data_IF_230836941672
#
_entry.id   IF_230836941672
#
_cell.length_a   1.000
_cell.length_b   1.000
_cell.length_c   1.000
_cell.angle_alpha   90.00
_cell.angle_beta   90.00
_cell.angle_gamma   90.00
#
_symmetry.space_group_name_H-M   'P 1'
#
loop_
_entity.id
_entity.type
_entity.pdbx_description
1 polymer ?
#
# COMPACT_ATOMS: atom_id res chain seq x y z
N UNK A 1 -13.59 -20.50 -3.60
CA UNK A 1 -13.98 -19.79 -2.90
C UNK A 1 -13.50 -19.62 -1.60
N UNK A 2 -12.06 -18.98 -1.14
CA UNK A 2 -12.20 -18.99 0.36
C UNK A 2 -12.89 -18.77 1.36
N UNK A 3 -13.51 -18.01 1.41
CA UNK A 3 -14.73 -17.60 2.40
C UNK A 3 -15.58 -18.27 2.75
N UNK A 4 -15.83 -19.36 1.31
CA UNK A 4 -16.89 -20.90 1.58
C UNK A 4 -15.99 -21.77 2.19
N UNK A 5 -14.80 -21.69 2.00
CA UNK A 5 -14.26 -22.81 2.55
C UNK A 5 -13.61 -23.01 4.11
N UNK A 6 -13.21 -21.74 4.48
CA UNK A 6 -13.16 -21.53 6.22
C UNK A 6 -14.11 -20.53 6.95
N UNK A 7 -14.21 -20.33 8.18
CA UNK A 7 -15.12 -19.29 8.71
C UNK A 7 -14.46 -18.11 8.32
N UNK A 8 -15.25 -17.14 7.75
CA UNK A 8 -14.79 -15.79 7.49
C UNK A 8 -14.44 -14.92 8.46
N UNK A 9 -15.41 -14.92 9.67
CA UNK A 9 -14.91 -14.12 10.77
C UNK A 9 -12.92 -14.50 11.10
N UNK A 10 -12.66 -15.44 10.65
CA UNK A 10 -11.05 -15.48 11.04
C UNK A 10 -10.40 -14.83 9.94
N UNK A 11 -11.28 -14.55 8.68
CA UNK A 11 -10.15 -13.73 7.46
C UNK A 11 -10.03 -12.68 8.03
N UNK A 12 -8.51 -11.95 7.58
CA UNK A 12 -8.63 -10.95 7.41
C UNK A 12 -7.67 -10.21 6.44
N UNK A 13 -8.37 -8.89 5.09
CA UNK A 13 -8.18 -8.22 4.06
C UNK A 13 -7.47 -7.62 4.25
N UNK A 14 -6.51 -6.61 3.62
CA UNK A 14 -5.76 -5.89 3.66
C UNK A 14 -6.61 -4.82 2.34
N UNK A 15 -7.42 -3.46 3.07
CA UNK A 15 -7.82 -2.95 1.99
C UNK A 15 -7.11 -1.69 1.75
N UNK A 16 -5.82 -1.47 2.53
CA UNK A 16 -4.69 0.01 2.44
C UNK A 16 -3.64 -0.24 2.23
N UNK A 17 -3.07 -0.32 1.34
CA UNK A 17 -1.31 -0.32 1.66
C UNK A 17 -0.65 -0.03 0.29
N UNK A 18 0.76 0.24 0.87
CA UNK A 18 1.65 0.81 -0.24
C UNK A 18 2.46 -0.71 -0.33
N UNK A 19 2.17 -1.29 -1.95
CA UNK A 19 2.29 -2.28 -2.65
C UNK A 19 4.32 -1.90 -2.45
N UNK A 20 5.08 -3.16 -2.08
CA UNK A 20 6.08 -3.48 -2.45
C UNK A 20 6.72 -3.66 -3.81
N UNK A 21 7.13 -2.95 -4.30
CA UNK A 21 7.60 -3.05 -5.81
C UNK A 21 8.70 -3.69 -6.09
N UNK A 22 9.92 -3.39 -4.79
CA UNK A 22 11.40 -4.83 -5.02
C UNK A 22 11.49 -4.86 -3.55
N UNK A 23 12.57 -5.90 -3.73
CA UNK A 23 12.80 -6.20 -2.69
C UNK A 23 14.35 -6.55 -3.22
N UNK A 24 15.17 -5.26 -2.15
CA UNK A 24 17.09 -6.00 -2.53
C UNK A 24 17.60 -6.13 -1.35
N UNK A 25 18.68 -7.08 -1.58
CA UNK A 25 19.56 -7.37 -0.92
C UNK A 25 20.74 -6.55 -0.77
N UNK A 26 21.04 -5.98 -1.58
CA UNK A 26 21.90 -5.00 -1.38
C UNK A 26 21.20 -3.17 -0.81
N UNK A 27 21.75 -2.95 -0.14
CA UNK A 27 21.75 -1.61 0.70
C UNK A 27 22.26 -0.59 0.26
N UNK A 28 21.19 0.78 -0.57
CA UNK A 28 21.00 1.56 -1.45
C UNK A 28 21.33 2.56 -0.31
N UNK A 29 21.25 2.77 0.76
CA UNK A 29 21.37 3.76 1.85
C UNK A 29 22.71 3.50 2.27
N UNK A 30 23.84 2.25 2.15
CA UNK A 30 25.23 2.23 1.98
C UNK A 30 25.86 2.54 0.83
N UNK A 31 25.19 2.01 0.15
CA UNK A 31 25.64 2.58 -1.52
C UNK A 31 25.63 3.94 -1.67
N UNK A 32 25.12 4.85 -1.63
CA UNK A 32 24.48 6.05 -1.77
C UNK A 32 24.80 7.16 -0.82
N UNK A 33 25.22 6.78 0.40
CA UNK A 33 25.01 7.91 1.59
C UNK A 33 25.98 7.64 2.52
N UNK A 34 27.31 6.87 2.23
CA UNK A 34 28.04 6.00 3.19
C UNK A 34 28.89 6.45 1.98
N UNK A 35 30.54 6.25 2.65
CA UNK A 35 31.76 5.45 2.23
C UNK A 35 32.29 4.24 2.85
N UNK A 36 31.01 3.68 3.79
CA UNK A 36 31.33 2.55 4.02
C UNK A 36 31.14 0.95 3.30
N UNK A 37 30.95 0.10 3.63
CA UNK A 37 31.05 -1.26 2.53
C UNK A 37 29.49 -2.30 3.34
N UNK A 38 29.56 -2.00 4.52
CA UNK A 38 28.33 -2.82 5.29
C UNK A 38 28.11 -2.19 6.18
N UNK A 39 27.17 -2.87 7.01
CA UNK A 39 26.31 -2.89 8.23
C UNK A 39 27.58 -2.37 9.38
N UNK A 40 28.77 -2.92 9.53
CA UNK A 40 29.47 -2.47 10.38
C UNK A 40 30.27 -1.31 10.67
N UNK A 41 30.25 -0.75 9.45
CA UNK A 41 31.21 0.37 9.18
C UNK A 41 30.08 2.13 8.05
N UNK A 42 28.66 1.45 7.48
CA UNK A 42 28.19 2.44 7.16
C UNK A 42 27.91 3.39 7.54
N UNK A 43 28.20 3.77 8.80
CA UNK A 43 27.38 4.99 9.93
C UNK A 43 25.98 5.08 9.94
N UNK A 44 24.91 4.14 9.40
CA UNK A 44 23.94 3.54 9.13
C UNK A 44 22.94 5.07 8.60
N UNK A 45 23.25 5.45 7.93
CA UNK A 45 22.16 6.62 6.72
C UNK A 45 20.75 6.09 6.72
N UNK A 46 20.45 4.90 6.94
CA UNK A 46 19.01 4.73 6.76
C UNK A 46 18.43 4.98 8.19
N UNK A 47 18.71 5.27 9.30
CA UNK A 47 18.27 5.76 10.03
C UNK A 47 18.25 7.51 10.58
N UNK A 48 18.94 8.00 9.79
CA UNK A 48 19.00 9.33 9.54
C UNK A 48 18.34 9.84 8.32
N UNK A 49 18.28 9.18 7.19
CA UNK A 49 17.76 10.13 5.98
C UNK A 49 16.47 9.36 5.65
N UNK A 50 15.57 10.24 4.96
CA UNK A 50 14.34 9.77 4.43
C UNK A 50 14.65 9.63 2.69
N UNK A 51 14.49 8.16 2.05
CA UNK A 51 15.17 8.70 0.82
C UNK A 51 13.97 8.02 0.04
N UNK A 52 13.67 8.83 -1.37
CA UNK A 52 12.96 8.11 -2.15
C UNK A 52 13.51 7.89 -3.42
N UNK A 53 12.70 7.14 -4.53
CA UNK A 53 13.43 6.93 -5.70
C UNK A 53 12.56 7.16 -6.45
N UNK A 54 12.66 8.09 -7.71
CA UNK A 54 12.03 9.17 -8.71
C UNK A 54 11.99 8.13 -9.80
N UNK A 55 10.52 7.65 -10.60
CA UNK A 55 10.17 7.10 -11.31
C UNK A 55 10.18 8.23 -12.79
N UNK A 56 10.36 7.64 -13.64
CA UNK A 56 10.29 8.66 -14.92
C UNK A 56 9.17 9.53 -15.16
N UNK A 57 7.62 9.03 -14.71
CA UNK A 57 6.70 9.77 -14.41
C UNK A 57 6.90 11.25 -13.18
N UNK A 58 7.74 11.01 -12.69
CA UNK A 58 7.98 11.86 -11.24
C UNK A 58 7.65 11.50 -10.41
N UNK A 59 6.93 10.09 -10.28
CA UNK A 59 6.20 9.47 -8.52
C UNK A 59 7.18 9.41 -7.93
N UNK A 60 7.37 9.57 -7.04
CA UNK A 60 8.50 9.21 -5.67
C UNK A 60 8.35 8.01 -4.77
N UNK A 61 8.79 6.71 -5.02
CA UNK A 61 9.09 5.70 -4.35
C UNK A 61 9.53 5.22 -3.07
N UNK A 62 8.98 5.68 -1.84
CA UNK A 62 9.40 5.74 -0.44
C UNK A 62 10.48 4.35 -0.48
N UNK A 63 11.75 4.47 -0.22
CA UNK A 63 12.34 3.37 0.35
C UNK A 63 12.72 3.06 1.73
N UNK A 64 13.05 1.82 2.06
CA UNK A 64 12.72 1.57 3.68
C UNK A 64 14.37 0.31 3.49
N UNK A 65 14.63 0.48 4.73
CA UNK A 65 16.22 -0.47 4.77
C UNK A 65 14.91 -1.17 6.00
N UNK A 66 15.42 -2.46 5.98
CA UNK A 66 15.12 -3.49 7.65
C UNK A 66 16.36 -4.05 8.41
N UNK A 67 15.82 -4.74 9.49
CA UNK A 67 17.03 -5.10 10.06
C UNK A 67 17.90 -6.32 9.39
N UNK A 68 17.91 -6.69 8.22
CA UNK A 68 19.28 -7.78 7.65
C UNK A 68 19.83 -6.59 6.54
N UNK A 69 19.45 -5.17 6.72
CA UNK A 69 19.80 -4.17 5.41
C UNK A 69 19.53 -4.39 4.31
N UNK A 70 18.92 -5.24 4.30
CA UNK A 70 17.91 -5.18 2.56
C UNK A 70 17.02 -4.30 2.44
N UNK A 71 16.66 -3.54 1.44
CA UNK A 71 15.88 -2.60 1.23
C UNK A 71 14.62 -2.97 0.11
N UNK A 72 13.66 -2.45 0.63
CA UNK A 72 12.35 -2.35 0.51
C UNK A 72 11.54 -0.94 -0.43
N UNK A 73 11.43 -0.82 -2.07
CA UNK A 73 10.79 -0.15 -2.42
C UNK A 73 9.28 -0.35 -2.21
N UNK A 74 9.34 1.23 -2.17
CA UNK A 74 7.22 0.46 -2.06
C UNK A 74 6.40 1.80 -2.83
N UNK A 75 6.01 1.30 -3.52
CA UNK A 75 4.71 2.23 -4.33
C UNK A 75 4.55 3.32 -3.86
N UNK A 76 4.70 4.22 -4.53
CA UNK A 76 4.45 6.19 -4.17
C UNK A 76 2.99 6.19 -3.51
N UNK A 77 2.14 5.50 -4.80
CA UNK A 77 0.88 5.97 -4.62
C UNK A 77 0.36 4.80 -3.63
N UNK A 78 -0.43 4.80 -2.63
CA UNK A 78 -1.57 3.85 -2.05
C UNK A 78 -2.24 3.24 -2.66
N UNK A 79 -2.62 1.85 -2.59
CA UNK A 79 -3.39 1.00 -3.35
C UNK A 79 -4.98 1.06 -2.06
N UNK A 80 -5.93 1.31 -2.18
CA UNK A 80 -7.25 1.10 -1.77
C UNK A 80 -8.08 0.19 -2.10
N UNK A 81 -8.66 -0.49 -1.59
CA UNK A 81 -9.90 -1.83 -1.50
C UNK A 81 -11.33 -1.12 -1.32
N UNK A 82 -10.91 -0.62 -0.47
CA UNK A 82 -12.51 0.21 -0.02
C UNK A 82 -13.94 -0.31 -0.44
N UNK A 83 -13.79 0.02 -2.02
CA UNK A 83 -15.54 -0.06 -2.83
C UNK A 83 -15.44 -1.90 -2.39
N UNK A 84 -14.55 -2.34 -2.13
CA UNK A 84 -14.78 -4.19 -2.58
C UNK A 84 -15.78 -4.48 -1.16
N UNK A 85 -15.13 -3.28 0.40
CA UNK A 85 -15.62 -3.57 1.60
C UNK A 85 -17.09 -4.49 1.30
N UNK A 86 -18.35 -3.57 0.96
CA UNK A 86 -19.80 -4.03 0.83
C UNK A 86 -19.64 -5.69 0.58
N UNK A 87 -18.73 -6.05 -0.09
CA UNK A 87 -18.91 -7.59 -1.03
C UNK A 87 -18.44 -8.44 -0.13
N UNK A 88 -17.50 -7.90 0.73
CA UNK A 88 -16.33 -8.55 1.88
C UNK A 88 -16.90 -8.63 2.84
N UNK A 89 -18.03 -7.93 3.75
CA UNK A 89 -18.96 -7.86 4.25
C UNK A 89 -20.03 -8.72 4.42
N UNK A 90 -20.57 -9.07 2.95
CA UNK A 90 -21.34 -9.73 2.66
C UNK A 90 -21.11 -11.25 2.53
N UNK A 91 -19.55 -11.89 2.29
CA UNK A 91 -19.12 -12.63 2.36
C UNK A 91 -18.76 -13.30 3.95
N UNK A 92 -19.26 -12.64 4.78
CA UNK A 92 -19.10 -12.36 6.62
C UNK A 92 -17.34 -12.15 6.67
N UNK A 93 -16.07 -11.29 6.12
CA UNK A 93 -15.38 -10.60 6.63
C UNK A 93 -15.51 -9.70 7.41
N UNK A 94 -14.76 -9.18 9.00
CA UNK A 94 -15.13 -8.63 9.55
C UNK A 94 -13.86 -8.19 9.97
N UNK A 95 -12.79 -8.55 9.48
CA UNK A 95 -11.57 -7.79 9.96
C UNK A 95 -10.68 -6.97 8.55
N UNK A 96 -10.36 -5.52 9.00
CA UNK A 96 -9.97 -5.25 7.78
C UNK A 96 -8.28 -4.65 8.53
N UNK A 97 -7.28 -4.60 7.62
CA UNK A 97 -6.00 -3.86 7.90
C UNK A 97 -5.60 -3.13 7.23
N UNK A 98 -5.36 -2.43 7.82
CA UNK A 98 -4.65 -1.04 7.00
C UNK A 98 -3.17 -1.01 7.56
N UNK A 99 -2.49 -0.87 5.72
CA UNK A 99 -1.10 -1.27 6.52
C UNK A 99 -0.41 0.76 6.08
N UNK A 100 0.11 1.05 6.61
CA UNK A 100 0.39 2.65 7.06
C UNK A 100 2.54 2.36 6.53
N UNK A 101 2.84 3.43 5.77
CA UNK A 101 4.01 3.71 5.48
C UNK A 101 5.02 4.58 6.58
N UNK A 102 4.08 5.58 5.79
CA UNK A 102 4.93 7.06 6.64
C UNK A 102 3.98 7.83 6.97
N UNK A 103 2.67 7.98 7.10
CA UNK A 103 1.63 8.40 7.57
C UNK A 103 2.70 8.99 9.16
N UNK A 104 1.72 10.56 9.17
CA UNK A 104 2.22 11.06 10.59
C UNK A 104 0.62 10.51 11.50
N UNK A 105 1.00 11.22 12.83
CA UNK A 105 -0.25 10.58 13.35
C UNK A 105 -2.12 10.93 13.40
N UNK A 106 -1.74 12.20 12.39
CA UNK A 106 -3.13 13.36 11.89
C UNK A 106 -3.29 12.29 11.13
N UNK A 107 -2.76 12.26 9.99
CA UNK A 107 -3.13 11.24 8.52
C UNK A 107 -3.54 10.22 9.31
N UNK A 108 -2.68 9.18 10.07
CA UNK A 108 -3.06 8.00 10.61
C UNK A 108 -4.25 7.82 11.09
N UNK A 109 -4.83 8.56 11.73
CA UNK A 109 -5.96 9.32 12.83
C UNK A 109 -7.14 9.35 11.59
N UNK A 110 -6.71 10.15 10.90
CA UNK A 110 -7.88 10.63 9.54
C UNK A 110 -7.94 9.21 9.29
N UNK A 111 -7.30 8.26 8.16
CA UNK A 111 -7.48 6.95 7.48
C UNK A 111 -8.02 5.86 8.45
N UNK A 112 -7.63 5.49 9.76
CA UNK A 112 -8.32 4.76 10.37
C UNK A 112 -9.83 4.87 10.89
N UNK A 113 -10.20 6.50 11.17
CA UNK A 113 -11.48 6.75 11.23
C UNK A 113 -12.18 6.89 10.02
N UNK A 114 -12.03 7.11 8.45
CA UNK A 114 -12.54 6.95 7.47
C UNK A 114 -12.70 5.78 7.32
N UNK A 115 -11.77 4.63 7.87
CA UNK A 115 -12.09 2.93 7.44
C UNK A 115 -13.13 2.47 8.31
N UNK A 116 -13.07 3.07 9.52
CA UNK A 116 -13.71 2.56 10.77
C UNK A 116 -15.43 3.42 10.39
N UNK A 117 -15.39 4.07 9.95
CA UNK A 117 -17.00 4.89 9.70
C UNK A 117 -17.59 3.97 8.43
N UNK A 118 -16.90 3.56 7.44
CA UNK A 118 -17.49 2.96 6.16
C UNK A 118 -17.28 1.14 6.53
N UNK A 119 -16.34 1.14 7.59
CA UNK A 119 -16.35 -1.03 8.23
C UNK A 119 -17.95 -0.77 8.69
N UNK A 120 -18.43 0.38 9.65
CA UNK A 120 -19.43 0.29 10.71
C UNK A 120 -21.20 0.90 9.54
N UNK A 121 -20.37 0.76 8.02
CA UNK A 121 -21.66 1.20 7.65
C UNK A 121 -22.39 2.96 7.69
N UNK A 122 -21.30 3.69 8.03
CA UNK A 122 -22.00 4.96 8.69
C UNK A 122 -21.44 6.07 7.28
N UNK A 123 -20.52 5.61 6.97
CA UNK A 123 -20.18 6.43 5.43
C UNK A 123 -19.70 4.88 4.29
N UNK A 124 -20.65 6.05 3.62
CA UNK A 124 -20.11 5.38 2.11
C UNK A 124 -18.84 4.91 1.48
N UNK A 125 -18.78 4.01 0.76
CA UNK A 125 -17.53 3.29 0.68
C UNK A 125 -17.19 4.92 -0.73
N UNK A 126 -17.42 5.07 -1.89
CA UNK A 126 -17.07 6.06 -2.25
C UNK A 126 -17.06 7.70 -1.65
N UNK A 127 -17.43 8.10 -0.70
CA UNK A 127 -17.17 8.96 0.09
C UNK A 127 -15.82 8.78 0.54
N UNK A 128 -15.31 7.37 0.78
CA UNK A 128 -14.09 7.44 1.31
C UNK A 128 -13.31 7.32 0.72
N UNK A 129 -13.31 6.76 -0.59
CA UNK A 129 -12.43 7.01 -1.72
C UNK A 129 -12.22 8.34 -2.02
N UNK A 130 -13.11 9.07 -2.48
CA UNK A 130 -13.08 10.23 -2.55
C UNK A 130 -12.40 11.37 -1.18
N UNK A 131 -12.11 10.90 -0.23
CA UNK A 131 -11.55 11.76 0.66
C UNK A 131 -10.33 11.30 0.61
N UNK A 132 -9.68 10.30 0.48
CA UNK A 132 -8.46 9.55 0.40
C UNK A 132 -7.81 10.06 -0.96
N UNK A 133 -8.57 10.01 -2.33
CA UNK A 133 -7.83 11.19 -3.37
C UNK A 133 -7.72 12.46 -2.80
N UNK A 134 -8.24 13.01 -1.65
CA UNK A 134 -8.16 14.58 -1.71
C UNK A 134 -6.49 14.82 -1.00
N UNK A 135 -6.74 14.02 0.65
CA UNK A 135 -5.79 13.66 1.07
C UNK A 135 -4.28 12.98 0.85
N UNK A 136 -4.50 12.60 0.02
CA UNK A 136 -3.20 11.97 -0.52
C UNK A 136 -2.43 12.78 -1.99
N UNK A 137 -1.65 13.20 -1.70
CA UNK A 137 -0.41 13.93 -2.51
C UNK A 137 -0.41 12.86 -4.23
N UNK A 138 -0.48 11.51 -3.70
CA UNK A 138 -0.29 11.14 -5.06
C UNK A 138 -1.83 10.06 -5.13
N UNK A 139 -2.84 10.29 -4.62
CA UNK A 139 -3.83 9.90 -4.65
C UNK A 139 -4.19 8.40 -4.04
N UNK A 140 -5.07 7.29 -4.32
CA UNK A 140 -5.24 6.03 -4.18
C UNK A 140 -5.28 5.67 -5.48
N UNK A 141 -4.62 3.90 -5.74
CA UNK A 141 -5.08 3.12 -7.02
C UNK A 141 -5.88 1.80 -6.25
N UNK A 142 -6.99 1.29 -7.24
CA UNK A 142 -7.82 0.28 -6.89
C UNK A 142 -6.46 -0.94 -7.13
N UNK A 143 -5.96 -0.60 -7.46
CA UNK A 143 -4.51 -2.30 -7.43
C UNK A 143 -5.06 -2.59 -8.73
N UNK A 144 -5.14 -4.62 -8.25
CA UNK A 144 -5.57 -5.97 -8.86
C UNK A 144 -7.56 -5.90 -8.47
N UNK A 145 -7.95 -4.87 -8.15
CA UNK A 145 -9.06 -5.10 -7.44
C UNK A 145 -10.06 -4.23 -8.37
N UNK A 146 -9.75 -3.71 -8.96
CA UNK A 146 -10.47 -2.78 -10.56
C UNK A 146 -11.30 -4.68 -11.00
N UNK A 147 -12.57 -4.90 -10.72
CA UNK A 147 -13.40 -5.66 -11.81
C UNK A 147 -12.19 -5.50 -13.32
N UNK A 148 -12.08 -6.86 -13.80
CA UNK A 148 -12.20 -6.77 -15.56
C UNK A 148 -13.60 -6.42 -16.10
N UNK A 149 -13.47 -5.51 -16.61
CA UNK A 149 -14.49 -5.12 -17.88
C UNK A 149 -14.46 -6.30 -18.30
N UNK A 150 -15.58 -6.13 -19.54
CA UNK A 150 -15.43 -7.81 -20.98
C UNK A 150 -14.04 -7.65 -21.53
N UNK A 151 -13.64 -8.70 -21.54
CA UNK A 151 -12.20 -8.40 -22.28
C UNK A 151 -12.60 -7.90 -23.80
N UNK A 152 -11.90 -7.07 -24.22
CA UNK A 152 -11.72 -6.21 -25.88
C UNK A 152 -11.30 -7.62 -26.00
N UNK A 153 -11.52 -8.48 -26.81
CA UNK A 153 -10.57 -9.40 -27.91
C UNK A 153 -9.76 -8.82 -28.74
N UNK A 154 -8.40 -8.83 -28.27
CA UNK A 154 -7.95 -7.88 -30.09
C UNK A 154 -7.72 -8.92 -30.85
N UNK A 155 -8.82 -8.96 -31.76
CA UNK A 155 -8.70 -9.37 -32.62
C UNK A 155 -7.12 -8.78 -33.65
N UNK A 156 -5.73 -9.83 -33.45
CA UNK A 156 -4.85 -9.38 -34.10
C UNK A 156 -5.19 -10.00 -35.68
N UNK A 157 -5.54 -9.45 -36.27
CA UNK A 157 -5.92 -9.54 -38.18
C UNK A 157 -3.65 -9.87 -38.36
N UNK A 158 -3.45 -10.73 -38.70
CA UNK A 158 -2.68 -10.90 -39.89
C UNK A 158 -2.24 -10.29 -40.98
#
# INVERSE_FOLDING_TARGET
>A
DLAAAVDPALLEVTLHQHMPLFHMEHCLFCAFLSDGKDHTDCGRPCEKHHVTLRDRSGVEHPLRADLGCRNTLFNGTAQSGVEALPSLLRAGVRRIRLELLDEDAAATQRRVSLYAEALAGRMATQEVWSQEQIHHQLGVTRGSLRSKGPERTSRFSR
#
